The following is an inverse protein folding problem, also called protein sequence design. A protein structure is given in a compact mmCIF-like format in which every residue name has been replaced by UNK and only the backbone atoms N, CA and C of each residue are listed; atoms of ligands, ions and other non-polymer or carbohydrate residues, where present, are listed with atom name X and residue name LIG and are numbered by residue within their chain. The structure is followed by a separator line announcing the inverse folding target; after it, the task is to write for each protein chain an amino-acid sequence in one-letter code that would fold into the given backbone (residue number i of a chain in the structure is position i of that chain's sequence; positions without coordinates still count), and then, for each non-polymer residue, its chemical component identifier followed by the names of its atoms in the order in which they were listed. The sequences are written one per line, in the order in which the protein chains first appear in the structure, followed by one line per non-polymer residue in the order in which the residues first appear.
data_IF_627132503448
#
_entry.id   IF_627132503448
#
_cell.length_a   1.000
_cell.length_b   1.000
_cell.length_c   1.000
_cell.angle_alpha   90.00
_cell.angle_beta   90.00
_cell.angle_gamma   90.00
#
_symmetry.space_group_name_H-M   'P 1'
#
loop_
_entity.id
_entity.type
_entity.pdbx_description
1 polymer ?
#
# COMPACT_ATOMS: atom_id res chain seq x y z
N UNK A 1 8.24 -11.67 8.45
CA UNK A 1 6.97 -12.27 7.49
C UNK A 1 7.57 -12.00 6.01
N UNK A 2 7.14 -13.00 5.50
CA UNK A 2 7.64 -12.82 3.81
C UNK A 2 6.77 -12.70 3.17
N UNK A 3 6.97 -11.90 1.83
CA UNK A 3 6.05 -11.51 1.34
C UNK A 3 4.94 -12.64 0.33
N UNK A 4 5.36 -13.56 0.58
CA UNK A 4 4.62 -14.73 -0.26
C UNK A 4 3.76 -15.06 0.94
N UNK A 5 4.15 -15.45 2.17
CA UNK A 5 3.22 -15.96 3.08
C UNK A 5 1.93 -14.33 3.60
N UNK A 6 2.16 -13.36 3.24
CA UNK A 6 1.77 -11.64 2.90
C UNK A 6 0.44 -12.11 1.53
N UNK A 7 1.03 -12.78 0.85
CA UNK A 7 0.04 -12.45 -0.52
C UNK A 7 -0.88 -14.12 -0.45
N UNK A 8 -0.35 -14.86 0.56
CA UNK A 8 -1.08 -16.05 0.79
C UNK A 8 -2.22 -15.64 1.77
N UNK A 9 -2.05 -15.18 2.52
CA UNK A 9 -2.82 -14.78 3.82
C UNK A 9 -3.89 -13.46 3.27
N UNK A 10 -3.42 -12.42 2.27
CA UNK A 10 -4.47 -11.63 1.48
C UNK A 10 -5.61 -12.26 0.76
N UNK A 11 -4.82 -13.41 -0.34
CA UNK A 11 -5.85 -14.40 -1.10
C UNK A 11 -6.50 -15.31 0.09
N UNK A 12 -6.39 -15.71 1.58
CA UNK A 12 -7.43 -16.15 2.20
C UNK A 12 -8.45 -15.35 2.95
N UNK A 13 -8.42 -13.92 3.40
CA UNK A 13 -8.65 -12.92 3.57
C UNK A 13 -10.02 -12.45 2.47
N UNK A 14 -9.52 -11.89 1.04
CA UNK A 14 -9.89 -11.46 -0.13
C UNK A 14 -10.93 -12.35 -1.04
N UNK A 15 -10.31 -13.72 -1.25
CA UNK A 15 -10.53 -14.65 -2.43
C UNK A 15 -9.57 -14.71 -3.99
N UNK A 16 -9.96 -15.57 -4.55
CA UNK A 16 -9.22 -15.52 -5.55
C UNK A 16 -9.73 -14.26 -6.87
N UNK A 17 -10.66 -13.25 -6.46
CA UNK A 17 -11.32 -12.81 -7.06
C UNK A 17 -9.69 -11.39 -7.36
N UNK A 18 -9.80 -10.93 -8.70
CA UNK A 18 -8.64 -10.51 -9.30
C UNK A 18 -9.15 -9.17 -9.92
N UNK A 19 -8.38 -8.06 -9.33
CA UNK A 19 -8.94 -6.34 -9.05
C UNK A 19 -8.50 -5.77 -10.62
N UNK A 20 -9.21 -5.04 -11.30
CA UNK A 20 -8.04 -4.46 -12.46
C UNK A 20 -7.73 -3.56 -12.03
N UNK A 21 -6.88 -2.46 -12.71
CA UNK A 21 -5.89 -1.27 -12.24
C UNK A 21 -6.67 -0.27 -11.86
N UNK A 22 -7.84 -0.19 -12.91
CA UNK A 22 -8.92 1.07 -12.34
C UNK A 22 -9.63 0.67 -11.23
N UNK A 23 -10.11 -1.11 -10.99
CA UNK A 23 -10.20 -1.05 -9.01
C UNK A 23 -9.57 -0.65 -7.99
N UNK A 24 -8.66 -1.34 -8.65
CA UNK A 24 -7.01 -0.58 -7.40
C UNK A 24 -6.95 0.61 -7.52
N UNK A 25 -7.23 1.68 -8.25
CA UNK A 25 -6.64 2.51 -8.01
C UNK A 25 -8.21 3.40 -7.26
N UNK A 26 -9.24 3.58 -7.71
CA UNK A 26 -10.17 3.72 -7.21
C UNK A 26 -9.99 3.17 -5.26
N UNK A 27 -9.55 2.13 -4.97
CA UNK A 27 -9.58 1.75 -3.58
C UNK A 27 -8.14 2.35 -2.66
N UNK A 28 -7.09 2.32 -3.31
CA UNK A 28 -5.95 3.04 -3.06
C UNK A 28 -6.33 4.39 -2.66
N UNK A 29 -7.33 5.42 -3.51
CA UNK A 29 -7.73 6.25 -2.96
C UNK A 29 -8.72 6.82 -1.62
N UNK A 30 -9.30 5.63 -1.54
CA UNK A 30 -9.22 5.31 0.02
C UNK A 30 -8.34 6.22 1.67
N UNK A 31 -7.38 4.45 1.24
CA UNK A 31 -6.74 4.87 2.22
C UNK A 31 -5.76 5.82 2.27
N UNK A 32 -5.17 6.15 1.04
CA UNK A 32 -4.83 7.50 1.02
C UNK A 32 -5.76 8.77 1.09
N UNK A 33 -7.37 8.72 1.02
CA UNK A 33 -8.13 10.01 1.81
C UNK A 33 -8.00 9.86 3.33
N UNK A 34 -7.80 8.72 3.83
CA UNK A 34 -7.83 8.66 5.22
C UNK A 34 -6.57 9.05 5.98
N UNK A 35 -5.37 9.21 4.82
CA UNK A 35 -3.96 9.42 5.55
C UNK A 35 -4.37 11.32 5.54
N UNK A 36 -4.87 11.42 4.28
CA UNK A 36 -4.84 13.09 4.04
C UNK A 36 -5.81 13.77 4.98
N UNK A 37 -6.39 12.47 5.35
CA UNK A 37 -7.53 13.41 6.74
C UNK A 37 -6.96 13.58 7.84
N UNK A 38 -5.77 12.46 8.13
CA UNK A 38 -4.76 12.35 9.05
C UNK A 38 -4.11 13.36 9.27
N UNK A 39 -3.75 14.05 8.05
CA UNK A 39 -2.48 15.03 8.16
C UNK A 39 -2.93 16.62 8.07
N UNK A 40 -4.44 16.83 7.59
CA UNK A 40 -5.18 18.05 7.78
C UNK A 40 -5.81 18.28 9.23
N UNK A 41 -5.91 17.11 10.05
CA UNK A 41 -5.77 17.04 11.57
C UNK A 41 -7.60 17.12 11.18
N UNK A 42 -8.46 16.67 10.59
CA UNK A 42 -10.40 16.75 10.50
C UNK A 42 -10.77 16.73 11.51
N UNK A 43 -11.44 17.29 11.70
CA UNK A 43 -12.45 17.36 12.86
C UNK A 43 -13.35 15.86 13.08
N UNK A 44 -13.69 15.57 12.37
CA UNK A 44 -14.42 14.33 12.53
C UNK A 44 -13.90 12.85 12.86
N UNK A 45 -12.49 13.22 12.83
CA UNK A 45 -11.18 11.97 13.12
C UNK A 45 -10.48 12.11 13.97
N UNK A 46 -10.66 13.44 14.99
CA UNK A 46 -9.80 13.75 15.77
C UNK A 46 -9.33 12.53 17.06
N UNK A 47 -10.60 12.08 17.30
CA UNK A 47 -10.94 10.85 18.50
C UNK A 47 -9.79 9.73 17.72
N UNK A 48 -9.82 9.38 16.43
CA UNK A 48 -8.92 8.39 15.82
C UNK A 48 -7.91 8.65 15.45
N UNK A 49 -7.18 10.16 16.19
CA UNK A 49 -5.65 10.55 15.92
C UNK A 49 -4.26 9.57 16.78
N UNK A 50 -4.15 8.70 16.74
CA UNK A 50 -3.82 7.79 17.53
C UNK A 50 -3.09 7.11 16.31
N UNK A 51 -1.80 6.86 16.98
CA UNK A 51 -0.40 6.66 15.91
C UNK A 51 -0.50 4.80 15.92
N UNK A 52 -1.86 4.41 16.38
CA UNK A 52 -1.95 2.78 16.14
C UNK A 52 -2.73 2.62 15.22
N UNK A 53 -3.69 3.52 15.11
CA UNK A 53 -4.33 3.92 13.83
C UNK A 53 -3.69 4.38 12.09
N UNK A 54 -2.79 5.06 12.27
CA UNK A 54 -1.73 5.43 11.46
C UNK A 54 -0.79 3.96 11.24
N UNK A 55 -0.64 3.43 11.69
CA UNK A 55 0.01 2.24 12.12
C UNK A 55 -0.40 1.15 10.81
N UNK A 56 -1.56 1.36 11.61
CA UNK A 56 -2.86 0.57 10.72
C UNK A 56 -3.09 0.74 9.37
N UNK A 57 -3.40 2.15 9.42
CA UNK A 57 -3.13 2.18 7.46
C UNK A 57 -2.36 2.57 6.79
N UNK A 58 -1.11 2.53 7.59
CA UNK A 58 -0.13 1.81 6.90
C UNK A 58 -0.01 0.96 6.26
N UNK A 59 -0.17 -0.16 7.20
CA UNK A 59 -0.22 -1.23 7.00
C UNK A 59 -1.11 -2.04 5.94
N UNK A 60 -2.15 -1.51 6.02
CA UNK A 60 -3.58 -1.53 4.71
C UNK A 60 -2.85 -1.29 3.55
N UNK A 61 -2.00 -0.06 3.12
CA UNK A 61 -1.71 -0.04 1.78
C UNK A 61 -0.63 -1.02 1.56
N UNK A 62 0.11 -1.57 2.22
CA UNK A 62 1.08 -2.48 2.62
C UNK A 62 0.81 -3.39 1.59
N UNK A 63 0.05 -4.18 2.61
CA UNK A 63 -0.71 -5.17 2.47
C UNK A 63 -1.56 -5.34 1.58
N UNK A 64 -2.20 -4.24 1.13
CA UNK A 64 -3.25 -4.21 -0.19
C UNK A 64 -2.11 -4.76 -1.51
N UNK A 65 -1.38 -3.63 -1.38
CA UNK A 65 -0.19 -3.59 -2.50
C UNK A 65 0.28 -4.77 -3.11
N UNK A 66 0.44 -5.75 -1.81
CA UNK A 66 1.14 -7.14 -2.20
C UNK A 66 -0.25 -8.04 -3.46
N UNK A 67 -1.31 -7.70 -3.13
CA UNK A 67 -2.04 -8.31 -3.46
C UNK A 67 -2.43 -8.33 -4.36
N UNK A 68 -2.56 -6.46 -4.99
CA UNK A 68 -2.80 -6.09 -5.79
C UNK A 68 -1.03 -6.21 -7.20
N UNK A 69 0.04 -6.11 -6.58
CA UNK A 69 1.15 -6.78 -7.52
C UNK A 69 0.48 -7.95 -8.35
N UNK A 70 0.26 -8.94 -6.95
CA UNK A 70 -0.54 -10.82 -7.59
C UNK A 70 -1.71 -10.81 -8.83
N UNK A 71 -3.21 -9.54 -8.57
CA UNK A 71 -4.08 -9.51 -9.12
C UNK A 71 -3.57 -8.83 -11.20
N UNK A 72 -2.35 -8.05 -10.78
CA UNK A 72 -2.16 -7.29 -12.18
C UNK A 72 -1.34 -8.34 -12.97
N UNK A 73 -0.79 -9.88 -12.06
CA UNK A 73 0.28 -10.65 -13.07
C UNK A 73 1.77 -10.41 -12.56
N UNK A 74 1.47 -9.17 -11.71
CA UNK A 74 3.29 -8.96 -11.03
C UNK A 74 3.56 -9.82 -9.97
N UNK A 75 5.03 -10.26 -9.56
CA UNK A 75 6.14 -10.35 -8.51
C UNK A 75 5.83 -9.50 -7.98
N UNK A 76 5.41 -9.32 -6.20
CA UNK A 76 5.72 -8.23 -5.79
C UNK A 76 6.99 -7.86 -5.04
N UNK A 77 7.97 -9.19 -5.09
CA UNK A 77 9.33 -9.04 -4.75
C UNK A 77 9.73 -8.22 -5.94
N UNK A 78 9.50 -8.93 -7.11
CA UNK A 78 10.38 -8.42 -8.39
C UNK A 78 9.89 -6.65 -8.90
N UNK A 79 8.45 -6.46 -8.00
CA UNK A 79 8.08 -4.89 -8.05
C UNK A 79 8.76 -4.26 -7.37
N UNK A 80 9.13 -4.61 -5.70
CA UNK A 80 10.28 -3.58 -4.38
C UNK A 80 11.62 -3.52 -4.76
N UNK A 81 12.29 -4.66 -5.98
CA UNK A 81 13.88 -4.13 -6.27
C UNK A 81 13.58 -3.49 -7.11
N UNK A 82 12.70 -3.54 -8.09
CA UNK A 82 12.52 -2.19 -8.95
C UNK A 82 12.23 -1.02 -8.78
N UNK A 83 11.41 -0.46 -7.42
CA UNK A 83 11.58 0.57 -6.94
C UNK A 83 12.84 0.71 -6.27
N UNK A 84 13.17 0.03 -5.00
CA UNK A 84 14.21 0.26 -4.88
C UNK A 84 15.53 0.65 -5.66
N UNK A 85 15.76 0.47 -6.56
CA UNK A 85 16.67 0.84 -8.02
C UNK A 85 16.01 2.03 -8.47
N UNK A 86 14.84 2.44 -8.89
CA UNK A 86 14.30 3.53 -9.10
C UNK A 86 14.67 4.82 -7.49
N UNK A 87 14.45 5.04 -6.59
CA UNK A 87 14.35 5.48 -5.69
C UNK A 87 16.06 5.57 -5.39
N UNK A 88 17.18 4.97 -5.51
CA UNK A 88 19.28 5.08 -5.48
C UNK A 88 19.25 5.48 -6.94
N UNK A 89 18.52 5.76 -7.76
CA UNK A 89 18.84 6.27 -8.85
C UNK A 89 18.44 7.56 -8.52
N UNK A 90 16.94 7.65 -8.06
CA UNK A 90 16.69 9.11 -8.18
C UNK A 90 17.52 9.87 -6.68
N UNK A 91 17.96 9.36 -5.85
CA UNK A 91 18.27 10.23 -4.42
C UNK A 91 20.01 10.12 -4.92
N UNK A 92 20.78 9.84 -5.73
CA UNK A 92 22.05 10.00 -6.63
C UNK A 92 21.83 11.32 -6.98
N UNK A 93 20.46 11.06 -8.46
CA UNK A 93 20.55 12.59 -9.00
C UNK A 93 20.23 14.06 -8.14
N UNK A 94 19.34 13.81 -7.30
CA UNK A 94 19.05 14.95 -6.60
C UNK A 94 19.70 15.04 -5.40
N UNK A 95 21.01 14.46 -4.83
CA UNK A 95 21.60 15.19 -4.23
C UNK A 95 23.14 15.79 -4.70
N UNK A 96 22.52 16.49 -5.62
CA UNK A 96 23.40 17.42 -6.73
C UNK A 96 23.04 19.10 -6.31
#
# INVERSE_FOLDING_TARGET
MEIKQLLSDARAIWGDKKLTIDEIIVRLGVDMGDLCRWARHADKDHAMHTDDELQKELGNIIFSVIRWCDDLGYDPEACIERAKEAQRAFAKQSRV
#
